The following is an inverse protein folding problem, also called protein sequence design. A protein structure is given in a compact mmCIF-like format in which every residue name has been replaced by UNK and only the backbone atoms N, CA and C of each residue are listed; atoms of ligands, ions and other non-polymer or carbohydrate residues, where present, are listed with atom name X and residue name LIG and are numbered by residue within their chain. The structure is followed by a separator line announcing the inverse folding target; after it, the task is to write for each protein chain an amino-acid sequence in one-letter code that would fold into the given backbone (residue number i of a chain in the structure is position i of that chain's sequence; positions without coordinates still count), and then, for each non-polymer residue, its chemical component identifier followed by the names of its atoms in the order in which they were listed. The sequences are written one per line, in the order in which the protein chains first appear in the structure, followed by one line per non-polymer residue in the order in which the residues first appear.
data_IF_046174241132
#
_entry.id   IF_046174241132
#
_cell.length_a   1.000
_cell.length_b   1.000
_cell.length_c   1.000
_cell.angle_alpha   90.00
_cell.angle_beta   90.00
_cell.angle_gamma   90.00
#
_symmetry.space_group_name_H-M   'P 1'
#
loop_
_entity.id
_entity.type
_entity.pdbx_description
1 polymer ?
#
# COMPACT_ATOMS: atom_id res chain seq x y z
N UNK A 1 5.18 -1.97 14.07
CA UNK A 1 5.70 -0.50 14.71
C UNK A 1 6.62 -0.16 13.40
N UNK A 2 6.44 1.29 13.24
CA UNK A 2 6.52 2.15 12.47
C UNK A 2 7.67 3.09 13.12
N UNK A 3 9.11 2.66 12.02
CA UNK A 3 10.09 3.62 12.45
C UNK A 3 10.27 4.40 11.28
N UNK A 4 10.45 6.20 11.71
CA UNK A 4 10.83 6.92 11.04
C UNK A 4 12.52 6.89 10.29
N UNK A 5 12.63 6.93 8.68
CA UNK A 5 13.60 7.06 7.96
C UNK A 5 13.51 8.19 7.24
N UNK A 6 14.83 7.82 6.60
CA UNK A 6 15.46 8.83 5.83
C UNK A 6 15.31 7.74 4.07
N UNK A 7 14.63 7.99 3.16
CA UNK A 7 14.23 6.87 1.99
C UNK A 7 16.13 6.92 1.72
N UNK A 8 16.81 7.61 1.75
CA UNK A 8 18.40 7.30 1.61
C UNK A 8 19.10 6.58 2.56
N UNK A 9 18.68 6.20 3.34
CA UNK A 9 18.97 5.02 4.40
C UNK A 9 18.29 4.35 4.83
N UNK A 10 16.89 4.15 3.99
CA UNK A 10 16.44 2.33 3.80
C UNK A 10 16.57 1.75 2.83
N UNK A 11 16.99 2.58 1.57
CA UNK A 11 18.10 2.05 0.71
C UNK A 11 19.68 2.08 0.63
N UNK A 12 20.19 2.28 1.71
CA UNK A 12 21.41 1.94 1.90
C UNK A 12 21.54 0.28 2.97
N UNK A 13 20.48 0.47 3.83
CA UNK A 13 20.39 -0.71 4.57
C UNK A 13 19.60 -1.64 3.91
N UNK A 14 18.38 -1.64 3.05
CA UNK A 14 17.82 -2.72 2.62
C UNK A 14 17.76 -3.31 1.61
N UNK A 15 18.57 -2.46 0.51
CA UNK A 15 18.75 -2.22 -0.81
C UNK A 15 17.46 -3.06 -1.76
N UNK A 16 16.55 -1.96 -1.64
CA UNK A 16 15.40 -2.76 -2.16
C UNK A 16 15.27 -2.75 -3.73
N UNK A 17 14.20 -3.63 -4.02
CA UNK A 17 13.86 -3.75 -5.44
C UNK A 17 12.21 -3.13 -5.49
N UNK A 18 12.76 -2.43 -6.04
CA UNK A 18 10.63 -1.88 -6.29
C UNK A 18 9.91 -2.86 -7.16
N UNK A 19 8.71 -2.98 -7.19
CA UNK A 19 7.94 -3.66 -7.78
C UNK A 19 7.30 -2.97 -9.17
N UNK A 20 7.61 -1.67 -9.11
CA UNK A 20 7.76 -0.94 -10.35
C UNK A 20 9.16 0.21 -10.54
N UNK A 21 9.37 0.79 -11.74
CA UNK A 21 9.91 2.01 -11.78
C UNK A 21 9.39 3.43 -11.25
N UNK A 22 10.40 3.53 -9.89
CA UNK A 22 9.96 4.64 -9.32
C UNK A 22 10.20 6.13 -9.97
N UNK A 23 9.81 7.07 -10.11
CA UNK A 23 9.64 8.55 -10.80
C UNK A 23 10.49 8.60 -9.78
N UNK A 24 11.27 10.29 -10.29
CA UNK A 24 12.24 11.23 -9.13
C UNK A 24 11.44 11.52 -7.89
N UNK A 25 12.18 11.74 -7.18
CA UNK A 25 11.43 11.76 -5.39
C UNK A 25 10.78 10.67 -5.21
N UNK A 26 10.33 9.97 -5.72
CA UNK A 26 9.76 8.44 -4.66
C UNK A 26 10.60 7.12 -4.58
N UNK A 27 10.42 6.99 -3.46
CA UNK A 27 9.43 7.29 -1.95
C UNK A 27 9.85 8.82 -1.83
N UNK A 28 9.02 9.39 -0.78
CA UNK A 28 9.25 11.00 -0.31
C UNK A 28 10.65 10.89 0.70
N UNK A 29 11.62 11.46 0.77
CA UNK A 29 12.62 11.62 1.70
C UNK A 29 12.12 10.96 2.76
N UNK A 30 10.75 11.37 3.45
CA UNK A 30 10.67 10.84 4.99
C UNK A 30 9.71 9.88 4.79
N UNK A 31 9.88 8.36 5.38
CA UNK A 31 9.03 7.31 4.93
C UNK A 31 9.00 6.76 6.82
N UNK A 32 8.26 5.98 6.11
CA UNK A 32 8.12 5.19 7.73
C UNK A 32 7.87 3.46 7.50
N UNK A 33 9.44 3.16 8.23
CA UNK A 33 9.42 1.36 7.53
C UNK A 33 8.54 0.62 9.08
N UNK A 34 8.15 -0.30 8.45
CA UNK A 34 6.65 -1.11 9.38
C UNK A 34 7.95 -2.37 9.52
N UNK A 35 7.45 -2.62 10.85
CA UNK A 35 7.95 -4.22 11.46
C UNK A 35 6.53 -4.74 12.21
N UNK A 36 6.17 -5.76 11.72
CA UNK A 36 5.60 -6.78 12.35
C UNK A 36 3.78 -5.55 12.00
N UNK A 37 3.70 -4.72 11.64
CA UNK A 37 2.93 -4.15 11.02
C UNK A 37 2.03 -4.46 10.59
N UNK A 38 0.13 -4.43 11.10
CA UNK A 38 -1.02 -5.24 10.24
C UNK A 38 -1.58 -3.94 9.87
N UNK A 39 -1.82 -3.90 8.58
CA UNK A 39 -2.51 -2.81 7.15
C UNK A 39 -3.82 -3.91 6.88
N UNK A 40 -4.56 -3.15 5.86
CA UNK A 40 -5.97 -3.52 5.80
C UNK A 40 -5.68 -2.74 3.86
N UNK A 41 -5.98 -3.49 3.64
CA UNK A 41 -6.86 -2.75 2.04
C UNK A 41 -7.92 -3.51 1.42
N UNK A 42 -8.78 -2.40 0.63
CA UNK A 42 -9.95 -2.76 0.02
C UNK A 42 -9.69 -4.20 -0.98
N UNK A 43 -10.54 -5.01 -0.81
CA UNK A 43 -10.50 -6.26 -2.23
C UNK A 43 -11.47 -6.01 -3.27
N UNK A 44 -11.44 -6.85 -4.09
CA UNK A 44 -12.62 -6.71 -5.18
C UNK A 44 -13.57 -7.42 -4.73
N UNK A 45 -13.25 -8.84 -4.39
CA UNK A 45 -14.12 -9.73 -4.25
C UNK A 45 -13.91 -9.99 -2.65
N UNK A 46 -14.66 -10.96 -1.51
CA UNK A 46 -15.16 -10.91 -0.83
C UNK A 46 -14.55 -12.33 0.07
N UNK A 47 -13.94 -12.92 -0.55
CA UNK A 47 -13.67 -14.37 -0.50
C UNK A 47 -12.53 -14.53 -0.45
N UNK A 48 -11.59 -13.79 -1.74
CA UNK A 48 -10.20 -14.35 -2.49
C UNK A 48 -9.86 -12.67 -3.04
N UNK A 49 -8.46 -12.66 -3.26
CA UNK A 49 -8.07 -11.93 -3.71
C UNK A 49 -6.87 -12.41 -4.96
N UNK A 50 -6.21 -11.83 -5.70
CA UNK A 50 -5.76 -11.67 -7.20
C UNK A 50 -4.94 -10.81 -7.01
N UNK A 51 -3.51 -10.94 -7.95
CA UNK A 51 -2.49 -10.14 -8.45
C UNK A 51 -3.25 -8.47 -8.61
N UNK A 52 -4.72 -9.13 -9.44
CA UNK A 52 -5.10 -7.28 -9.63
C UNK A 52 -5.48 -6.63 -8.35
N UNK A 53 -5.40 -7.35 -7.20
CA UNK A 53 -5.97 -6.67 -5.74
C UNK A 53 -4.54 -5.89 -5.55
N UNK A 54 -3.78 -5.66 -5.79
CA UNK A 54 -2.12 -5.46 -5.70
C UNK A 54 -1.25 -4.56 -6.75
N UNK A 55 -2.42 -4.27 -7.50
CA UNK A 55 -1.93 -2.96 -8.82
C UNK A 55 -2.05 -1.65 -8.39
N UNK A 56 -1.29 -0.72 -8.49
CA UNK A 56 -1.34 0.31 -8.07
C UNK A 56 -2.38 1.21 -9.39
N UNK A 57 -2.83 2.30 -8.58
CA UNK A 57 -3.10 2.93 -9.92
C UNK A 57 -2.30 3.29 -11.39
N UNK A 58 -0.94 3.31 -11.15
CA UNK A 58 -0.42 3.67 -12.23
C UNK A 58 -0.13 2.62 -13.56
N UNK A 59 -0.18 1.23 -12.50
CA UNK A 59 -0.33 0.02 -12.86
C UNK A 59 -1.52 -0.43 -13.82
N UNK A 60 -2.72 -0.09 -12.89
CA UNK A 60 -4.56 -0.05 -13.32
C UNK A 60 -4.36 0.36 -14.69
N UNK A 61 -3.93 1.74 -15.28
CA UNK A 61 -4.10 2.75 -15.58
C UNK A 61 -2.95 3.61 -16.63
N UNK A 62 -2.21 2.48 -16.96
CA UNK A 62 -0.83 3.21 -17.72
C UNK A 62 -0.95 3.98 -18.39
N UNK A 63 -2.31 4.55 -19.52
CA UNK A 63 -2.31 5.59 -20.52
C UNK A 63 -2.45 6.86 -19.69
N UNK A 64 -2.97 6.75 -18.33
CA UNK A 64 -3.46 8.06 -17.92
C UNK A 64 -2.14 9.07 -17.43
N UNK A 65 -1.94 10.48 -17.69
CA UNK A 65 -1.20 11.34 -17.24
C UNK A 65 -0.93 11.94 -16.01
N UNK A 66 -0.96 10.90 -14.62
CA UNK A 66 -0.87 11.44 -13.48
C UNK A 66 -0.13 12.58 -13.08
N UNK A 67 1.15 12.90 -13.68
CA UNK A 67 1.49 14.33 -13.56
C UNK A 67 1.75 14.29 -12.26
N UNK A 68 1.60 15.73 -11.52
CA UNK A 68 2.07 15.47 -10.02
C UNK A 68 1.75 14.01 -8.74
N UNK A 69 1.10 13.50 -9.11
CA UNK A 69 0.23 12.68 -8.39
C UNK A 69 0.65 11.50 -8.57
N UNK A 70 1.87 11.32 -9.71
CA UNK A 70 2.38 10.22 -10.15
C UNK A 70 3.21 9.26 -9.20
N UNK A 71 4.32 10.21 -8.14
CA UNK A 71 4.52 9.14 -6.72
C UNK A 71 3.51 8.57 -6.20
N UNK A 72 2.48 8.82 -5.92
CA UNK A 72 1.68 8.50 -4.72
C UNK A 72 0.70 7.16 -5.77
N UNK A 73 0.69 7.71 -6.87
CA UNK A 73 -0.16 6.70 -8.12
C UNK A 73 0.73 5.08 -8.28
N UNK A 74 2.31 5.06 -7.80
CA UNK A 74 2.85 4.02 -8.12
C UNK A 74 2.72 3.01 -6.84
N UNK A 75 2.49 4.07 -5.26
CA UNK A 75 2.21 3.34 -4.66
C UNK A 75 1.01 2.34 -4.16
N UNK A 76 0.73 1.83 -3.35
CA UNK A 76 -0.98 1.37 -2.81
C UNK A 76 -1.24 1.72 -2.20
N UNK A 77 -2.61 1.80 -1.76
CA UNK A 77 -3.52 2.27 -0.88
C UNK A 77 -2.88 1.37 0.36
N UNK A 78 -3.65 1.51 1.91
CA UNK A 78 -3.68 1.25 2.92
C UNK A 78 -4.12 1.67 3.71
N UNK A 79 -4.87 1.16 4.83
CA UNK A 79 -5.98 1.67 5.57
C UNK A 79 -4.74 0.88 7.32
N UNK A 80 -4.99 1.47 8.18
CA UNK A 80 -4.48 1.14 9.33
C UNK A 80 -5.76 0.42 10.29
N UNK A 81 -6.83 0.61 10.19
CA UNK A 81 -7.48 0.38 11.13
C UNK A 81 -8.72 -0.41 10.61
N UNK A 82 -8.81 -1.68 10.74
CA UNK A 82 -9.97 -2.58 10.84
C UNK A 82 -11.19 -1.98 10.75
N UNK A 83 -11.44 -1.24 11.38
CA UNK A 83 -13.15 -0.76 11.50
C UNK A 83 -12.81 0.19 10.90
N UNK A 84 -11.96 1.15 10.32
CA UNK A 84 -12.02 1.96 9.67
C UNK A 84 -12.12 1.18 7.75
N UNK A 85 -11.48 0.11 7.69
CA UNK A 85 -11.47 -0.52 6.12
C UNK A 85 -13.03 -0.79 6.29
N UNK A 86 -13.93 -1.54 7.45
CA UNK A 86 -14.80 -1.95 7.36
C UNK A 86 -16.49 -0.97 6.84
N UNK A 87 -15.73 0.15 7.90
CA UNK A 87 -16.47 1.74 7.20
C UNK A 87 -16.61 1.64 5.90
N UNK A 88 -15.21 2.14 5.61
CA UNK A 88 -15.00 2.46 3.52
C UNK A 88 -15.68 1.41 2.82
N UNK A 89 -15.82 0.59 2.82
CA UNK A 89 -16.42 -0.81 2.43
C UNK A 89 -18.11 -0.43 2.28
N UNK A 90 -18.72 0.23 2.78
CA UNK A 90 -19.71 0.71 3.28
C UNK A 90 -20.03 2.05 2.30
N UNK A 91 -19.07 2.86 1.98
CA UNK A 91 -19.20 3.80 1.15
C UNK A 91 -19.66 3.77 -0.25
N UNK A 92 -20.30 4.78 -1.03
CA UNK A 92 -20.78 4.29 -2.12
C UNK A 92 -19.01 4.44 -2.93
N UNK A 93 -18.50 5.89 -3.08
CA UNK A 93 -17.46 5.61 -3.50
C UNK A 93 -16.18 4.26 -3.46
N UNK A 94 -16.27 3.39 -2.86
CA UNK A 94 -15.50 2.08 -2.91
C UNK A 94 -17.21 0.80 -2.96
N UNK A 95 -17.84 1.31 -3.74
CA UNK A 95 -19.06 0.51 -4.11
C UNK A 95 -18.12 -0.84 -5.27
N UNK A 96 -17.01 -0.95 -5.67
CA UNK A 96 -16.48 -1.99 -6.47
C UNK A 96 -15.85 -2.75 -5.75
N UNK A 97 -15.16 -2.45 -4.70
CA UNK A 97 -14.62 -3.77 -3.30
C UNK A 97 -15.64 -4.07 -2.61
N UNK A 98 -15.70 -5.13 -2.27
CA UNK A 98 -16.38 -5.93 -1.49
C UNK A 98 -15.84 -6.72 -0.54
N UNK A 99 -14.08 -6.54 -0.30
CA UNK A 99 -13.66 -7.65 1.04
C UNK A 99 -12.43 -6.50 1.59
N UNK A 100 -12.23 -7.41 2.14
CA UNK A 100 -11.03 -6.86 2.96
C UNK A 100 -10.09 -7.76 3.33
N UNK A 101 -8.67 -7.03 2.95
CA UNK A 101 -7.25 -8.09 2.68
C UNK A 101 -6.77 -7.42 3.92
N UNK A 102 -6.01 -8.48 4.56
CA UNK A 102 -5.67 -8.51 5.98
C UNK A 102 -4.03 -8.46 5.51
N UNK A 103 -3.12 -7.94 5.95
CA UNK A 103 -1.55 -7.85 5.64
C UNK A 103 -0.71 -7.47 6.82
N UNK A 104 0.50 -8.08 7.14
CA UNK A 104 0.99 -7.43 8.28
C UNK A 104 2.98 -7.01 7.01
N UNK A 105 3.10 -5.70 7.47
CA UNK A 105 4.38 -5.49 6.18
C UNK A 105 5.70 -5.41 7.43
N UNK A 106 6.48 -6.22 7.13
CA UNK A 106 8.11 -5.94 7.70
C UNK A 106 8.94 -4.86 6.53
N UNK A 107 9.89 -4.68 7.43
CA UNK A 107 10.65 -3.77 7.00
C UNK A 107 11.42 -4.18 5.79
N UNK A 108 11.34 -5.25 4.93
CA UNK A 108 11.68 -5.65 3.71
C UNK A 108 11.05 -5.35 2.98
N UNK A 109 9.43 -5.27 3.11
CA UNK A 109 8.75 -5.56 2.27
C UNK A 109 7.82 -3.78 1.39
N UNK A 110 8.59 -2.97 2.03
CA UNK A 110 8.52 -1.34 1.21
C UNK A 110 8.52 -0.33 2.63
N UNK A 111 8.21 0.82 2.08
CA UNK A 111 7.92 1.78 3.09
C UNK A 111 6.93 2.20 3.13
N UNK A 112 6.12 2.99 3.99
CA UNK A 112 4.96 3.42 3.96
C UNK A 112 5.03 5.05 4.76
N UNK A 113 3.52 5.91 4.52
CA UNK A 113 4.03 7.13 4.77
C UNK A 113 2.37 7.10 4.48
N UNK A 114 1.71 8.17 5.99
CA UNK A 114 0.86 8.55 6.01
C UNK A 114 0.19 9.67 5.20
N UNK A 115 -0.87 9.06 3.75
CA UNK A 115 -1.38 10.42 2.72
C UNK A 115 -2.69 10.43 2.88
N UNK A 116 -3.30 11.18 2.01
CA UNK A 116 -4.61 12.09 1.77
C UNK A 116 -5.03 12.67 3.50
N UNK A 117 -6.38 12.42 3.21
CA UNK A 117 -7.16 13.80 4.50
C UNK A 117 -7.74 12.72 5.16
N UNK A 118 -6.95 11.69 5.36
CA UNK A 118 -7.63 11.06 6.80
C UNK A 118 -6.42 10.10 7.79
N UNK A 119 -6.21 9.90 8.58
CA UNK A 119 -4.85 9.66 9.32
C UNK A 119 -5.31 8.11 9.32
N UNK A 120 -5.83 7.09 9.17
CA UNK A 120 -6.03 6.12 8.65
C UNK A 120 -5.37 5.37 7.26
N UNK A 121 -4.76 6.39 6.51
CA UNK A 121 -4.68 6.13 5.02
C UNK A 121 -3.12 6.38 4.44
N UNK A 122 -2.52 5.24 4.33
CA UNK A 122 -0.94 5.39 3.89
C UNK A 122 -0.71 4.97 2.59
N UNK A 123 0.25 5.22 2.07
CA UNK A 123 0.40 5.00 0.84
C UNK A 123 2.10 4.04 1.20
N UNK A 124 1.86 2.81 0.30
CA UNK A 124 2.63 1.82 0.23
C UNK A 124 3.60 1.93 -0.85
N UNK A 125 5.05 2.04 -0.75
CA UNK A 125 6.17 1.45 -2.40
C UNK A 125 6.59 0.58 -1.70
N UNK A 126 5.94 -0.72 -2.71
CA UNK A 126 5.99 -2.26 -2.28
C UNK A 126 7.52 -2.36 -3.19
N UNK A 127 8.46 -3.82 -2.35
CA UNK A 127 9.50 -4.44 -2.85
C UNK A 127 8.77 -5.63 -3.38
N UNK A 128 9.59 -6.40 -4.05
CA UNK A 128 9.81 -7.85 -4.32
C UNK A 128 9.74 -8.63 -3.16
N UNK A 129 10.42 -8.67 -2.56
CA UNK A 129 10.23 -9.29 -1.32
C UNK A 129 9.16 -9.57 -0.57
N UNK A 130 7.93 -8.68 -0.66
CA UNK A 130 6.37 -8.64 -0.25
C UNK A 130 6.07 -9.89 -0.56
N UNK A 131 5.74 -10.68 0.21
CA UNK A 131 4.90 -12.65 -0.06
C UNK A 131 3.79 -12.27 -0.11
N UNK A 132 2.74 -12.59 -1.05
CA UNK A 132 1.38 -12.49 -1.54
C UNK A 132 0.58 -14.08 -0.24
N UNK A 133 1.34 -14.56 -0.16
CA UNK A 133 0.88 -16.41 0.54
C UNK A 133 0.75 -15.95 2.64
N UNK A 134 1.26 -14.54 2.86
CA UNK A 134 1.02 -13.82 3.93
C UNK A 134 -0.44 -12.91 3.93
N UNK A 135 -0.92 -13.30 3.75
CA UNK A 135 -2.28 -12.20 3.62
C UNK A 135 -3.78 -13.29 4.10
N UNK A 136 -4.52 -12.60 4.62
CA UNK A 136 -5.90 -13.07 5.18
C UNK A 136 -6.81 -12.16 4.74
N UNK A 137 -7.92 -12.97 4.28
CA UNK A 137 -9.22 -12.64 3.96
C UNK A 137 -9.91 -12.18 4.87
N UNK A 138 -10.75 -11.15 5.81
CA UNK A 138 -11.40 -11.35 6.41
C UNK A 138 -12.57 -11.40 6.23
N UNK A 139 -13.29 -11.48 7.06
CA UNK A 139 -14.88 -12.32 6.80
C UNK A 139 -15.69 -10.53 7.17
N UNK A 140 -16.68 -10.27 6.13
CA UNK A 140 -17.58 -9.15 6.09
C UNK A 140 -18.75 -9.45 6.87
#
# INVERSE_FOLDING_TARGET
MLTPYKIADYCKEYQPEWTCTMPDGCPPDDVLVPSEHPFFRLAKQSDTYTTDDFKSYAEADPQRHWGEQLPLAVGLSLIDSETKARRNLKLPMFRQYQGIIALVLNPTDGVVRQTGAHRSHYTWWRTRKFQMSNLTMLKI
#
